data_IF_405171767892
#
_entry.id   IF_405171767892
#
_cell.length_a   1.000
_cell.length_b   1.000
_cell.length_c   1.000
_cell.angle_alpha   90.00
_cell.angle_beta   90.00
_cell.angle_gamma   90.00
#
_symmetry.space_group_name_H-M   'P 1'
#
loop_
_entity.id
_entity.type
_entity.pdbx_description
1 polymer ?
#
# COMPACT_ATOMS: atom_id res chain seq x y z
N UNK A 1 18.35 21.84 -5.40
CA UNK A 1 18.87 21.14 -5.75
C UNK A 1 19.67 21.27 -7.07
N UNK A 2 21.07 21.03 -6.75
CA UNK A 2 21.91 21.02 -8.13
C UNK A 2 21.64 19.49 -8.92
N UNK A 3 21.15 19.88 -10.20
CA UNK A 3 20.64 18.93 -10.84
C UNK A 3 22.07 18.25 -11.31
N UNK A 4 22.70 17.01 -11.26
CA UNK A 4 23.56 16.12 -12.08
C UNK A 4 24.64 16.11 -11.60
N UNK A 5 24.71 16.10 -9.96
CA UNK A 5 26.20 16.02 -9.72
C UNK A 5 26.74 14.25 -8.94
N UNK A 6 27.51 13.82 -9.68
CA UNK A 6 27.56 12.59 -9.06
C UNK A 6 28.26 12.64 -7.69
N UNK A 7 28.26 11.90 -6.54
CA UNK A 7 28.67 11.93 -5.49
C UNK A 7 29.94 10.49 -4.61
N UNK A 8 30.79 10.48 -4.47
CA UNK A 8 31.07 9.55 -3.76
C UNK A 8 31.18 9.34 -2.28
N UNK A 9 30.25 8.64 -2.16
CA UNK A 9 30.40 8.50 -0.42
C UNK A 9 31.57 7.14 0.31
N UNK A 10 32.67 8.00 0.51
CA UNK A 10 33.41 7.03 1.34
C UNK A 10 32.91 6.36 2.71
N UNK A 11 33.53 5.43 2.87
CA UNK A 11 33.25 4.79 4.02
C UNK A 11 33.99 4.80 4.97
N UNK A 12 34.13 4.83 6.47
CA UNK A 12 35.71 4.19 7.53
C UNK A 12 36.33 3.02 7.03
N UNK A 13 35.99 2.25 6.40
CA UNK A 13 36.59 0.96 5.62
C UNK A 13 37.23 0.98 4.39
N UNK A 14 37.31 2.14 3.66
CA UNK A 14 37.71 2.38 2.85
C UNK A 14 36.77 2.73 1.60
N UNK A 15 36.06 1.93 1.58
CA UNK A 15 35.00 1.47 0.58
C UNK A 15 34.43 2.92 -0.21
N UNK A 16 34.07 2.80 -1.21
CA UNK A 16 33.48 4.19 -1.62
C UNK A 16 32.00 3.68 -2.82
N UNK A 17 31.16 4.22 -2.41
CA UNK A 17 29.46 4.25 -3.34
C UNK A 17 29.28 5.63 -4.27
N UNK A 18 29.50 5.01 -5.65
CA UNK A 18 28.87 6.26 -6.40
C UNK A 18 27.40 6.63 -6.17
N UNK A 19 26.65 8.08 -6.23
CA UNK A 19 25.40 8.35 -5.82
C UNK A 19 25.29 9.51 -6.87
N UNK A 20 24.07 9.23 -7.42
CA UNK A 20 23.59 10.88 -8.27
C UNK A 20 22.81 11.32 -7.54
N UNK A 21 22.78 12.70 -7.42
CA UNK A 21 21.79 13.50 -6.71
C UNK A 21 20.32 12.69 -6.44
N UNK A 22 19.50 12.51 -7.57
CA UNK A 22 18.24 11.87 -7.68
C UNK A 22 18.14 10.45 -6.68
N UNK A 23 19.27 10.17 -6.57
CA UNK A 23 19.37 9.05 -5.59
C UNK A 23 19.68 9.28 -4.27
N UNK A 24 19.13 10.31 -3.43
CA UNK A 24 19.82 10.87 -2.45
C UNK A 24 19.06 9.63 -1.65
N UNK A 25 17.15 10.20 -1.87
CA UNK A 25 16.59 9.34 -1.04
C UNK A 25 17.22 7.63 -0.61
N UNK A 26 17.46 7.04 -1.72
CA UNK A 26 17.43 5.99 -1.35
C UNK A 26 19.37 5.62 -0.97
N UNK A 27 20.20 6.45 -0.89
CA UNK A 27 21.68 6.75 -0.18
C UNK A 27 20.76 6.58 1.30
N UNK A 28 20.03 7.60 1.97
CA UNK A 28 20.05 7.81 3.44
C UNK A 28 18.50 6.52 3.84
N UNK A 29 17.63 5.71 2.95
CA UNK A 29 17.65 4.10 3.03
C UNK A 29 18.29 3.18 3.15
N UNK A 30 19.47 3.09 2.65
CA UNK A 30 20.91 2.57 2.46
C UNK A 30 21.62 2.84 4.13
N UNK A 31 21.77 4.22 4.43
CA UNK A 31 22.83 4.15 5.25
C UNK A 31 21.38 3.66 6.84
N UNK A 32 20.13 3.84 6.53
CA UNK A 32 19.29 3.23 7.46
C UNK A 32 19.87 1.81 7.63
N UNK A 33 19.29 1.11 6.55
CA UNK A 33 19.18 -0.58 6.21
C UNK A 33 20.62 -0.83 7.32
N UNK A 34 21.39 -0.28 7.15
CA UNK A 34 23.12 -0.47 7.58
C UNK A 34 23.17 -1.14 9.05
N UNK A 35 22.36 -0.17 9.48
CA UNK A 35 21.92 -0.26 11.42
C UNK A 35 21.46 -0.89 11.52
N UNK A 36 21.05 -2.13 11.00
CA UNK A 36 20.17 -3.31 10.96
C UNK A 36 21.18 -5.04 10.60
N UNK A 37 22.03 -4.15 9.97
CA UNK A 37 22.99 -5.30 9.18
C UNK A 37 23.92 -5.69 10.38
N UNK A 38 24.17 -6.95 10.28
CA UNK A 38 25.15 -7.52 10.76
C UNK A 38 26.77 -7.38 9.70
N UNK A 39 26.97 -7.48 8.47
CA UNK A 39 28.05 -6.86 7.83
C UNK A 39 27.55 -6.33 6.32
N UNK A 40 28.65 -5.59 5.97
CA UNK A 40 28.16 -5.06 4.27
C UNK A 40 29.25 -5.02 3.73
N UNK A 41 29.79 -5.52 2.52
CA UNK A 41 30.38 -4.61 1.27
C UNK A 41 29.81 -4.14 0.17
N UNK A 42 30.68 -3.68 -0.16
CA UNK A 42 30.26 -2.72 -1.51
C UNK A 42 31.49 -2.67 -2.46
N UNK A 43 30.98 -3.16 -3.86
CA UNK A 43 31.77 -4.24 -4.73
C UNK A 43 31.66 -3.07 -5.67
N UNK A 44 32.57 -2.73 -6.82
CA UNK A 44 32.78 -1.74 -8.10
C UNK A 44 31.91 -0.74 -8.25
N UNK A 45 31.95 0.24 -6.68
CA UNK A 45 31.80 1.64 -6.66
C UNK A 45 30.25 1.47 -6.71
N UNK A 46 29.06 0.47 -7.07
CA UNK A 46 27.84 0.23 -7.78
C UNK A 46 27.18 -1.06 -7.29
N UNK A 47 27.57 -2.15 -6.33
CA UNK A 47 26.81 -2.64 -6.05
C UNK A 47 27.06 -3.08 -4.17
N UNK A 48 26.09 -3.07 -3.52
CA UNK A 48 26.08 -3.32 -2.28
C UNK A 48 25.42 -4.28 -2.50
N UNK A 49 26.53 -5.55 -0.91
CA UNK A 49 26.17 -6.50 -0.53
C UNK A 49 25.61 -6.41 0.92
N UNK A 50 24.30 -6.65 1.64
CA UNK A 50 23.89 -6.23 2.62
C UNK A 50 23.74 -7.67 3.54
N UNK A 51 24.25 -8.34 4.88
CA UNK A 51 23.84 -9.53 5.20
C UNK A 51 23.19 -9.05 6.61
N UNK A 52 22.38 -9.59 6.82
CA UNK A 52 21.03 -9.14 8.28
C UNK A 52 21.49 -10.53 9.08
N UNK A 53 20.71 -10.27 10.20
CA UNK A 53 20.97 -10.90 11.57
C UNK A 53 20.86 -12.34 11.62
N UNK A 54 20.16 -12.98 10.19
CA UNK A 54 19.72 -14.19 9.39
C UNK A 54 20.78 -14.69 8.59
N UNK A 55 21.86 -14.06 8.98
CA UNK A 55 22.72 -14.33 7.74
C UNK A 55 22.30 -14.40 6.45
N UNK A 56 21.22 -13.71 6.02
CA UNK A 56 20.77 -13.53 4.34
C UNK A 56 21.40 -12.67 3.71
N UNK A 57 21.73 -12.91 2.98
CA UNK A 57 22.54 -12.26 1.94
C UNK A 57 21.45 -11.23 0.98
N UNK A 58 21.63 -10.26 0.84
CA UNK A 58 20.86 -9.19 -0.78
C UNK A 58 22.05 -8.36 -1.16
N UNK A 59 21.83 -8.65 -2.42
CA UNK A 59 22.61 -7.72 -3.52
C UNK A 59 21.54 -6.56 -4.08
N UNK A 60 22.21 -5.61 -3.79
CA UNK A 60 21.46 -4.21 -4.70
C UNK A 60 22.64 -3.60 -5.65
N UNK A 61 21.92 -3.77 -6.67
CA UNK A 61 22.40 -2.73 -7.56
C UNK A 61 22.43 -1.43 -7.95
N UNK A 62 22.89 -0.37 -6.77
CA UNK A 62 22.49 0.99 -6.97
C UNK A 62 23.06 2.11 -7.98
N UNK A 63 24.14 1.49 -9.11
CA UNK A 63 23.97 2.30 -10.58
C UNK A 63 23.94 1.56 -11.53
N UNK A 64 23.38 1.64 -12.33
CA UNK A 64 22.30 2.30 -12.38
C UNK A 64 20.66 1.87 -11.19
N UNK A 65 20.32 2.60 -10.14
CA UNK A 65 19.44 2.18 -9.30
C UNK A 65 18.19 1.94 -10.48
N UNK A 66 17.42 0.62 -10.30
CA UNK A 66 16.21 -0.01 -10.96
C UNK A 66 15.02 0.46 -9.95
N UNK A 67 13.79 0.74 -10.31
CA UNK A 67 12.78 0.41 -9.51
C UNK A 67 12.61 -0.88 -8.29
N UNK A 68 12.99 -2.03 -8.87
CA UNK A 68 12.81 -3.03 -7.75
C UNK A 68 13.96 -2.96 -6.78
N UNK A 69 15.39 -2.18 -7.49
CA UNK A 69 16.59 -1.89 -6.24
C UNK A 69 16.24 -1.10 -5.48
N UNK A 70 15.44 -0.06 -5.87
CA UNK A 70 14.58 1.13 -4.58
C UNK A 70 14.25 0.57 -3.83
N UNK A 71 12.81 -0.34 -4.11
CA UNK A 71 11.82 -1.28 -3.38
C UNK A 71 13.11 -1.86 -2.59
N UNK A 72 13.72 -2.75 -2.65
CA UNK A 72 14.37 -3.36 -1.84
C UNK A 72 15.01 -2.50 -0.68
N UNK A 73 16.04 -1.71 -0.95
CA UNK A 73 16.34 -0.63 -0.11
C UNK A 73 15.68 -0.09 0.91
N UNK A 74 14.57 0.14 0.04
CA UNK A 74 13.37 0.72 1.39
C UNK A 74 12.74 -0.53 2.17
N UNK A 75 12.76 -1.42 1.67
CA UNK A 75 12.12 -2.54 2.02
C UNK A 75 13.21 -3.25 3.42
N UNK A 76 14.63 -3.29 3.10
CA UNK A 76 15.45 -3.53 4.29
C UNK A 76 16.25 -2.52 5.15
N UNK A 77 15.19 -0.99 5.01
CA UNK A 77 14.90 0.29 5.99
C UNK A 77 14.33 -0.10 7.20
N UNK A 78 12.65 0.16 6.36
CA UNK A 78 11.57 0.57 7.24
C UNK A 78 11.18 -0.86 7.60
N UNK A 79 11.75 -2.11 6.77
CA UNK A 79 10.80 -3.61 7.38
C UNK A 79 11.69 -3.86 9.24
N UNK A 80 13.02 -3.73 8.99
CA UNK A 80 13.90 -4.16 10.20
C UNK A 80 13.24 -3.09 11.64
N UNK A 81 13.18 -1.79 11.06
CA UNK A 81 12.41 -0.34 11.81
C UNK A 81 10.95 -0.44 12.58
N UNK A 82 10.36 -1.97 11.86
CA UNK A 82 9.09 -2.20 13.00
C UNK A 82 8.77 -4.02 12.83
N UNK A 83 9.73 -4.62 12.84
CA UNK A 83 9.88 -5.43 13.62
C UNK A 83 9.99 -6.42 12.30
N UNK A 84 10.12 -6.03 11.25
CA UNK A 84 10.42 -7.67 9.95
C UNK A 84 11.49 -8.13 9.87
N UNK A 85 11.23 -9.02 9.31
CA UNK A 85 12.98 -9.88 9.17
C UNK A 85 12.73 -10.19 7.60
N UNK A 86 13.72 -10.24 6.77
CA UNK A 86 14.27 -10.80 5.20
C UNK A 86 15.02 -11.99 5.11
N UNK A 87 14.66 -13.07 4.26
CA UNK A 87 15.33 -14.47 4.43
C UNK A 87 15.27 -14.16 2.43
N UNK A 88 16.27 -14.64 2.19
CA UNK A 88 16.65 -14.58 0.45
C UNK A 88 17.02 -16.35 0.13
N UNK A 89 17.07 -17.34 1.08
CA UNK A 89 17.12 -18.31 0.98
C UNK A 89 15.94 -19.31 0.75
N UNK A 90 15.88 -21.07 -0.13
CA UNK A 90 14.70 -21.54 -0.25
C UNK A 90 14.19 -22.18 1.34
N UNK A 91 14.31 -21.53 2.33
CA UNK A 91 14.34 -22.18 3.73
C UNK A 91 12.24 -21.98 3.49
N UNK A 92 11.77 -22.85 4.26
CA UNK A 92 10.22 -22.65 4.71
C UNK A 92 10.26 -21.16 5.61
N UNK A 93 9.54 -20.55 4.81
CA UNK A 93 9.07 -19.18 5.76
C UNK A 93 8.01 -19.31 7.18
N UNK A 94 7.52 -20.82 7.02
CA UNK A 94 6.72 -20.93 7.81
C UNK A 94 7.39 -21.32 9.54
N UNK A 95 8.90 -21.76 9.08
CA UNK A 95 9.15 -21.54 10.52
C UNK A 95 9.73 -20.66 10.99
N UNK A 96 9.87 -19.27 10.78
CA UNK A 96 10.12 -18.00 11.39
C UNK A 96 8.98 -17.41 12.03
N UNK A 97 9.23 -16.33 12.53
CA UNK A 97 8.27 -15.66 13.62
C UNK A 97 7.53 -14.73 12.40
N UNK A 98 6.05 -14.21 12.85
CA UNK A 98 5.64 -13.77 12.11
C UNK A 98 6.28 -12.15 11.37
N UNK A 99 5.79 -11.61 10.65
CA UNK A 99 6.58 -10.41 9.90
C UNK A 99 7.76 -10.89 9.40
N UNK A 100 8.17 -12.31 8.92
CA UNK A 100 9.07 -12.59 8.04
C UNK A 100 8.56 -12.64 6.69
N UNK A 101 9.59 -11.54 5.56
CA UNK A 101 9.20 -12.44 4.28
C UNK A 101 10.65 -13.18 3.80
N UNK A 102 10.29 -13.63 2.52
CA UNK A 102 11.12 -14.18 1.92
C UNK A 102 10.86 -13.45 0.35
N UNK A 103 12.69 -13.33 -0.05
CA UNK A 103 12.86 -12.14 -1.05
C UNK A 103 13.85 -13.26 -2.15
N UNK A 104 13.56 -13.49 -3.26
CA UNK A 104 14.09 -14.29 -4.72
C UNK A 104 13.71 -13.83 -5.79
N UNK A 105 14.26 -14.21 -6.59
CA UNK A 105 14.57 -13.85 -7.95
C UNK A 105 13.99 -15.00 -8.56
N UNK A 106 12.84 -14.43 -9.81
CA UNK A 106 12.23 -15.42 -10.83
C UNK A 106 12.14 -15.02 -12.13
N UNK A 107 12.47 -15.61 -13.03
CA UNK A 107 12.46 -14.82 -14.92
C UNK A 107 12.98 -13.59 -14.52
N UNK A 108 14.01 -13.87 -13.57
CA UNK A 108 14.80 -12.10 -13.53
C UNK A 108 13.83 -10.46 -13.24
N UNK A 109 12.74 -11.23 -12.88
CA UNK A 109 12.26 -10.29 -11.59
C UNK A 109 11.94 -10.78 -9.86
N UNK A 110 12.38 -9.94 -8.95
CA UNK A 110 12.54 -9.89 -7.65
C UNK A 110 10.97 -10.11 -7.18
N UNK A 111 10.63 -10.72 -6.63
CA UNK A 111 9.52 -11.27 -5.81
C UNK A 111 9.49 -11.06 -4.12
N UNK A 112 8.84 -10.42 -3.58
CA UNK A 112 8.70 -10.38 -1.93
C UNK A 112 7.18 -11.96 -2.04
N UNK A 113 7.64 -12.63 -0.75
CA UNK A 113 6.54 -13.30 -0.54
C UNK A 113 6.24 -13.04 1.13
N UNK A 114 5.37 -12.87 1.80
CA UNK A 114 4.85 -13.20 3.14
C UNK A 114 4.79 -14.54 3.98
N UNK A 115 4.66 -14.90 4.68
CA UNK A 115 4.52 -16.04 5.84
C UNK A 115 3.20 -16.88 5.04
N UNK A 116 2.20 -16.06 4.58
CA UNK A 116 1.01 -16.84 4.58
C UNK A 116 0.87 -17.18 2.89
N UNK A 117 1.96 -16.81 1.99
CA UNK A 117 2.23 -17.65 0.56
C UNK A 117 1.69 -16.36 -0.08
N UNK A 118 1.68 -14.98 0.41
CA UNK A 118 1.13 -13.95 -0.74
C UNK A 118 1.95 -13.39 -1.07
N UNK A 119 2.44 -13.07 -2.62
CA UNK A 119 3.65 -12.65 -3.37
C UNK A 119 3.16 -11.29 -4.28
N UNK A 120 4.22 -10.60 -4.34
CA UNK A 120 4.35 -9.24 -5.17
C UNK A 120 5.87 -8.93 -6.09
N UNK A 121 5.17 -9.03 -6.98
CA UNK A 121 6.49 -8.15 -7.63
C UNK A 121 7.43 -7.25 -7.07
N UNK A 122 8.62 -7.07 -6.69
CA UNK A 122 9.22 -5.54 -5.90
C UNK A 122 9.19 -4.48 -7.10
N UNK A 123 9.07 -4.84 -8.05
CA UNK A 123 8.92 -3.65 -9.48
C UNK A 123 7.51 -3.06 -9.33
N UNK A 124 6.13 -3.73 -9.01
CA UNK A 124 5.30 -3.06 -8.92
C UNK A 124 4.18 -3.00 -7.52
N UNK A 125 5.01 -2.98 -6.27
CA UNK A 125 4.56 -2.14 -5.33
C UNK A 125 5.10 -0.82 -4.73
N UNK A 126 4.63 -0.33 -4.23
CA UNK A 126 5.24 1.18 -3.34
C UNK A 126 5.35 0.43 -2.03
N UNK A 127 6.97 0.94 -1.51
CA UNK A 127 7.23 -0.54 -0.34
C UNK A 127 6.70 0.21 0.63
N UNK A 128 6.68 1.41 1.27
CA UNK A 128 6.42 2.17 2.13
C UNK A 128 4.73 1.71 2.40
N UNK A 129 3.95 1.77 1.36
CA UNK A 129 2.39 1.70 1.72
C UNK A 129 2.10 0.40 1.42
N UNK A 130 2.19 -0.05 0.28
CA UNK A 130 2.04 -1.80 0.21
C UNK A 130 2.21 -2.49 1.51
N UNK A 131 3.82 -3.02 1.67
CA UNK A 131 4.27 -4.00 2.27
C UNK A 131 4.20 -3.38 3.80
N UNK A 132 5.26 -2.39 3.77
CA UNK A 132 5.19 -2.06 5.02
C UNK A 132 3.76 -1.77 6.23
N UNK A 133 2.57 -0.51 5.69
CA UNK A 133 1.34 -0.46 5.96
C UNK A 133 0.23 -1.58 6.29
N UNK A 134 0.83 -2.55 4.90
CA UNK A 134 -0.83 -3.63 5.09
C UNK A 134 0.33 -4.79 5.65
N UNK A 135 0.92 -5.42 5.76
CA UNK A 135 1.56 -6.48 6.15
C UNK A 135 2.56 -6.58 7.29
N UNK A 136 3.81 -5.34 7.42
CA UNK A 136 4.06 -4.94 8.89
C UNK A 136 3.45 -4.54 9.56
N UNK A 137 2.84 -3.56 9.33
CA UNK A 137 1.91 -2.35 10.39
C UNK A 137 1.01 -2.93 10.92
N UNK A 138 0.26 -3.78 9.61
CA UNK A 138 -1.20 -3.75 9.68
C UNK A 138 -2.30 -2.92 9.95
N UNK A 139 -1.79 -1.63 8.97
CA UNK A 139 -2.83 -0.54 9.13
C UNK A 139 -4.09 -0.69 8.54
N UNK A 140 -4.47 -1.26 7.85
CA UNK A 140 -5.70 -1.90 6.81
C UNK A 140 -6.23 -3.46 7.32
N UNK A 141 -5.64 -3.80 8.55
CA UNK A 141 -6.06 -5.28 9.05
C UNK A 141 -7.68 -4.73 10.05
N UNK A 142 -8.59 -5.89 10.53
CA UNK A 142 -9.52 -5.58 11.08
C UNK A 142 -9.02 -6.39 12.12
N UNK A 143 -9.66 -6.66 13.07
CA UNK A 143 -9.80 -7.51 14.18
C UNK A 143 -9.68 -8.78 13.72
N UNK A 144 -8.56 -9.57 13.83
CA UNK A 144 -8.24 -10.83 13.56
C UNK A 144 -8.94 -11.79 13.98
N UNK A 145 -10.29 -11.38 15.20
CA UNK A 145 -11.41 -12.35 15.05
C UNK A 145 -12.47 -12.49 14.25
N UNK A 146 -12.62 -11.85 13.18
CA UNK A 146 -13.59 -11.39 11.99
C UNK A 146 -13.41 -12.50 11.20
N UNK A 147 -13.92 -13.64 10.67
CA UNK A 147 -14.10 -14.52 10.02
C UNK A 147 -14.44 -13.37 8.45
N UNK A 148 -13.51 -13.71 7.47
CA UNK A 148 -13.83 -13.01 6.43
C UNK A 148 -14.43 -14.34 5.38
N UNK A 149 -14.62 -15.63 5.90
CA UNK A 149 -14.84 -16.32 4.44
C UNK A 149 -16.17 -15.99 4.46
N UNK A 150 -16.51 -16.11 2.92
CA UNK A 150 -17.85 -16.29 2.42
C UNK A 150 -18.22 -14.45 2.43
N UNK A 151 -17.59 -13.72 2.78
CA UNK A 151 -17.61 -12.07 3.23
C UNK A 151 -17.54 -11.33 1.69
N UNK A 152 -18.13 -10.18 1.56
CA UNK A 152 -18.17 -9.55 0.59
C UNK A 152 -17.32 -8.34 0.93
N UNK A 153 -16.06 -7.70 0.32
CA UNK A 153 -14.83 -6.87 0.53
C UNK A 153 -15.42 -5.88 -0.68
N UNK A 154 -15.87 -4.57 -0.43
CA UNK A 154 -15.17 -3.63 -1.10
C UNK A 154 -14.31 -2.69 -0.74
N UNK A 155 -13.24 -2.56 -2.03
CA UNK A 155 -11.75 -2.08 -1.63
C UNK A 155 -11.49 -1.09 -2.60
N UNK A 156 -12.01 0.61 -2.46
CA UNK A 156 -11.86 1.56 -2.69
C UNK A 156 -10.55 1.92 -2.62
N UNK A 157 -9.74 2.10 -4.00
CA UNK A 157 -8.28 2.09 -3.91
C UNK A 157 -7.65 1.22 -3.49
N UNK A 158 -7.69 0.23 -4.31
CA UNK A 158 -6.92 -1.07 -4.22
C UNK A 158 -5.10 -1.14 -4.37
N UNK A 159 -4.90 0.13 -5.22
CA UNK A 159 -3.51 0.13 -5.21
C UNK A 159 -3.02 -1.12 -6.30
N UNK A 160 -1.77 -1.92 -6.02
CA UNK A 160 -1.04 -2.51 -6.20
C UNK A 160 -1.60 -3.82 -6.34
N UNK A 161 -2.68 -4.16 -5.16
CA UNK A 161 -3.92 -5.20 -4.60
C UNK A 161 -3.19 -5.58 -3.23
N UNK A 162 -2.76 -5.06 -2.52
CA UNK A 162 -2.07 -5.46 -1.54
C UNK A 162 -3.43 -5.96 -0.14
N UNK A 163 -4.13 -4.64 0.07
CA UNK A 163 -5.25 -5.40 0.77
C UNK A 163 -6.04 -6.09 0.10
N UNK A 164 -6.76 -6.21 -1.45
CA UNK A 164 -7.57 -6.78 -2.12
C UNK A 164 -7.17 -8.30 -1.65
N UNK A 165 -5.67 -8.78 -1.81
CA UNK A 165 -5.21 -10.13 -1.66
C UNK A 165 -5.05 -10.45 0.11
N UNK A 166 -4.84 -9.29 0.90
CA UNK A 166 -4.75 -9.19 2.25
C UNK A 166 -6.36 -10.48 2.74
N UNK A 167 -7.72 -9.36 2.16
CA UNK A 167 -9.17 -10.17 2.70
C UNK A 167 -9.48 -11.44 1.69
N UNK A 168 -9.07 -11.39 0.45
CA UNK A 168 -8.60 -13.11 -0.45
C UNK A 168 -7.91 -13.94 0.99
N UNK A 169 -7.12 -13.64 0.68
CA UNK A 169 -6.63 -14.88 2.16
C UNK A 169 -7.37 -15.43 3.27
N UNK A 170 -8.01 -14.39 3.83
CA UNK A 170 -8.94 -14.60 5.41
C UNK A 170 -10.62 -15.49 4.05
N UNK A 171 -10.52 -15.66 2.66
CA UNK A 171 -11.79 -16.35 1.94
C UNK A 171 -12.37 -15.42 1.59
N UNK A 172 -12.70 -13.51 1.84
CA UNK A 172 -13.20 -13.05 0.94
C UNK A 172 -13.77 -13.30 -0.14
N UNK A 173 -14.97 -12.24 -0.84
CA UNK A 173 -14.69 -12.40 -2.51
C UNK A 173 -14.23 -10.73 -1.95
N UNK A 174 -13.86 -10.29 -3.23
CA UNK A 174 -13.03 -8.63 -3.01
C UNK A 174 -13.04 -8.25 -4.68
N UNK A 175 -14.09 -6.76 -4.11
CA UNK A 175 -14.09 -6.06 -5.30
C UNK A 175 -13.60 -4.61 -4.98
N UNK A 176 -12.44 -4.80 -6.38
CA UNK A 176 -11.15 -3.81 -5.91
C UNK A 176 -10.95 -2.97 -6.91
N UNK A 177 -11.18 -2.00 -6.54
CA UNK A 177 -11.35 -0.89 -7.27
C UNK A 177 -10.53 0.41 -7.33
N UNK A 178 -9.18 0.12 -8.65
CA UNK A 178 -7.99 1.01 -8.49
C UNK A 178 -8.31 1.78 -10.21
N UNK A 179 -8.24 3.26 -9.75
CA UNK A 179 -8.56 4.13 -11.07
C UNK A 179 -7.46 4.53 -11.26
N UNK A 180 -5.83 4.24 -11.33
CA UNK A 180 -5.08 4.77 -12.33
C UNK A 180 -4.48 3.49 -12.85
N UNK A 181 -4.52 3.82 -14.18
CA UNK A 181 -4.09 2.80 -15.05
C UNK A 181 -2.74 1.63 -14.51
N UNK A 182 -1.74 2.86 -14.35
CA UNK A 182 -0.12 2.13 -14.00
C UNK A 182 -0.32 0.74 -12.56
N UNK A 183 -1.39 1.38 -11.72
CA UNK A 183 -1.90 0.33 -10.43
C UNK A 183 -2.53 -0.53 -10.60
N UNK A 184 -3.12 -0.05 -11.27
CA UNK A 184 -4.35 -1.18 -11.91
C UNK A 184 -4.03 -2.58 -12.49
N UNK A 185 -2.98 -1.86 -13.37
CA UNK A 185 -1.69 -2.81 -14.49
C UNK A 185 -0.65 -3.76 -13.10
N UNK A 186 -0.24 -3.15 -12.39
CA UNK A 186 0.42 -3.54 -11.14
C UNK A 186 -0.52 -3.94 -10.33
N UNK A 187 -1.60 -4.43 -10.00
CA UNK A 187 -2.66 -4.78 -9.25
C UNK A 187 -2.76 -6.13 -10.14
N UNK A 188 -3.08 -6.69 -11.35
CA UNK A 188 -3.35 -7.68 -12.65
C UNK A 188 -2.24 -8.40 -12.55
N UNK A 189 -0.80 -7.62 -12.20
CA UNK A 189 0.48 -8.64 -11.93
C UNK A 189 0.84 -9.19 -10.64
N UNK A 190 0.40 -8.81 -9.81
CA UNK A 190 0.26 -9.86 -8.76
C UNK A 190 -0.68 -10.17 -8.44
N UNK A 191 -1.44 -10.10 -8.83
CA UNK A 191 -2.97 -10.73 -8.73
C UNK A 191 -2.52 -11.94 -9.96
N UNK A 192 -1.74 -12.17 -10.80
CA UNK A 192 -1.12 -13.50 -11.88
C UNK A 192 0.07 -13.98 -11.08
N UNK A 193 0.21 -13.72 -9.53
CA UNK A 193 1.42 -14.57 -9.22
C UNK A 193 0.79 -15.14 -7.58
N UNK A 194 -0.66 -15.02 -7.57
CA UNK A 194 -1.77 -15.33 -6.68
C UNK A 194 -2.60 -15.85 -6.74
N UNK A 195 -2.73 -16.85 -8.03
CA UNK A 195 -3.82 -17.67 -8.80
C UNK A 195 -5.01 -17.84 -7.88
N UNK A 196 -4.57 -18.94 -6.56
CA UNK A 196 -5.76 -19.15 -5.84
C UNK A 196 -6.52 -17.86 -5.55
N UNK A 197 -5.66 -17.21 -4.70
CA UNK A 197 -6.28 -15.79 -4.19
C UNK A 197 -7.01 -14.95 -5.51
N UNK A 198 -6.63 -14.83 -6.53
CA UNK A 198 -7.28 -13.93 -7.51
C UNK A 198 -8.38 -14.42 -8.07
N UNK A 199 -9.12 -15.97 -7.52
CA UNK A 199 -10.19 -16.03 -8.13
C UNK A 199 -11.38 -15.60 -7.35
N UNK A 200 -10.48 -15.34 -5.93
CA UNK A 200 -11.73 -14.23 -5.10
C UNK A 200 -11.79 -12.72 -5.69
N UNK A 201 -10.99 -12.71 -6.51
CA UNK A 201 -10.51 -10.91 -6.44
C UNK A 201 -11.59 -10.66 -7.80
N UNK A 202 -12.29 -9.72 -7.94
CA UNK A 202 -12.78 -8.77 -9.09
C UNK A 202 -11.85 -7.77 -8.76
N UNK A 203 -11.03 -7.25 -10.26
CA UNK A 203 -10.24 -6.13 -10.24
C UNK A 203 -11.32 -5.14 -11.04
N UNK A 204 -11.53 -3.58 -10.65
CA UNK A 204 -12.11 -3.37 -11.65
C UNK A 204 -11.23 -1.96 -12.14
N UNK A 205 -11.09 -1.18 -12.94
CA UNK A 205 -10.44 -0.07 -13.51
C UNK A 205 -11.43 0.89 -13.29
N UNK A 206 -11.97 1.30 -12.21
CA UNK A 206 -12.32 2.59 -11.67
C UNK A 206 -12.12 3.12 -10.78
N UNK A 207 -13.23 4.56 -10.27
CA UNK A 207 -12.96 5.49 -8.83
C UNK A 207 -14.37 5.06 -8.46
N UNK A 208 -14.33 4.84 -7.21
CA UNK A 208 -15.41 4.83 -6.55
C UNK A 208 -15.67 6.22 -5.68
N UNK A 209 -16.92 6.68 -6.22
CA UNK A 209 -17.92 7.94 -5.73
C UNK A 209 -18.95 8.55 -6.11
N UNK A 210 -18.28 9.24 -7.79
CA UNK A 210 -20.01 9.65 -8.11
C UNK A 210 -19.73 8.76 -9.64
N UNK A 211 -20.60 8.74 -10.20
CA UNK A 211 -21.06 8.05 -11.65
C UNK A 211 -20.38 9.21 -12.98
N UNK A 212 -19.60 8.75 -13.86
CA UNK A 212 -19.17 9.71 -15.45
C UNK A 212 -17.66 9.18 -14.93
N UNK A 213 -17.19 10.08 -16.08
CA UNK A 213 -16.07 10.92 -16.02
C UNK A 213 -15.33 11.79 -15.07
N UNK A 214 -14.71 11.36 -14.50
CA UNK A 214 -13.53 12.01 -13.62
C UNK A 214 -12.07 12.51 -13.71
N UNK A 215 -11.93 13.50 -13.78
CA UNK A 215 -10.34 14.40 -13.40
C UNK A 215 -10.01 14.27 -12.26
N UNK A 216 -8.85 13.01 -12.41
CA UNK A 216 -7.64 13.01 -11.03
C UNK A 216 -6.62 14.09 -11.27
N UNK A 217 -5.84 14.32 -10.16
CA UNK A 217 -4.63 15.04 -10.20
C UNK A 217 -3.73 14.15 -9.83
N UNK A 218 -2.85 14.35 -10.21
CA UNK A 218 -1.53 13.42 -9.86
C UNK A 218 -0.34 14.37 -9.49
N UNK A 219 0.86 13.86 -9.39
CA UNK A 219 2.30 14.01 -9.33
C UNK A 219 3.02 14.08 -11.02
N UNK A 220 3.45 14.95 -11.41
CA UNK A 220 4.31 15.08 -12.35
C UNK A 220 5.60 13.98 -12.58
N UNK A 221 6.39 13.55 -11.21
CA UNK A 221 7.22 13.07 -11.16
C UNK A 221 7.25 11.56 -11.38
N UNK A 222 6.28 11.33 -11.03
CA UNK A 222 6.08 9.72 -10.44
C UNK A 222 5.09 9.42 -11.54
N UNK A 223 5.20 8.19 -11.97
CA UNK A 223 4.04 6.86 -12.49
C UNK A 223 3.24 6.36 -12.02
N UNK A 224 3.74 6.20 -10.49
CA UNK A 224 3.08 5.01 -9.91
C UNK A 224 3.23 5.77 -8.54
N UNK A 225 2.40 7.01 -8.18
CA UNK A 225 2.33 7.88 -6.72
C UNK A 225 1.10 7.92 -6.12
N UNK A 226 0.87 7.65 -4.66
CA UNK A 226 0.01 7.55 -3.91
C UNK A 226 -1.03 8.58 -3.68
N UNK A 227 -0.54 9.50 -4.16
CA UNK A 227 -1.84 10.91 -3.70
C UNK A 227 -2.06 11.61 -5.40
N UNK A 228 -3.49 10.42 -5.95
CA UNK A 228 -3.75 10.75 -6.86
C UNK A 228 -5.34 11.31 -6.30
N UNK A 229 -5.97 12.17 -6.44
CA UNK A 229 -7.47 12.42 -6.09
C UNK A 229 -8.05 13.38 -7.15
N UNK A 230 -9.36 12.55 -7.39
CA UNK A 230 -10.08 13.74 -8.34
C UNK A 230 -11.11 15.24 -7.28
N UNK A 231 -10.90 14.72 -5.85
CA UNK A 231 -11.32 16.21 -4.81
C UNK A 231 -10.21 17.33 -4.57
N UNK A 232 -9.27 16.78 -4.68
CA UNK A 232 -8.30 17.50 -4.13
C UNK A 232 -6.88 17.45 -5.40
N UNK A 233 -6.74 18.80 -5.72
CA UNK A 233 -5.36 19.07 -6.13
C UNK A 233 -4.33 19.65 -5.09
N UNK A 234 -3.27 18.80 -5.01
CA UNK A 234 -2.35 19.54 -3.76
C UNK A 234 -1.01 19.59 -4.96
N UNK A 235 -1.13 19.52 -6.15
CA UNK A 235 0.28 19.36 -6.82
C UNK A 235 -0.25 20.69 -7.43
N UNK A 236 -0.98 21.62 -7.32
CA UNK A 236 -1.03 22.47 -8.10
C UNK A 236 -1.37 22.80 -9.53
N UNK A 237 -0.91 24.00 -9.83
CA UNK A 237 -0.67 23.69 -11.60
C UNK A 237 -0.22 23.47 -12.42
N UNK A 238 0.77 22.48 -11.56
CA UNK A 238 1.95 21.78 -12.41
C UNK A 238 1.60 20.02 -12.20
N UNK A 239 -0.20 20.09 -11.69
CA UNK A 239 -0.65 18.60 -12.03
C UNK A 239 -0.99 18.02 -13.42
N UNK A 240 -0.22 16.59 -12.85
CA UNK A 240 -0.83 15.38 -14.07
C UNK A 240 -2.43 15.24 -13.92
N UNK A 241 -2.86 15.33 -15.04
CA UNK A 241 -4.19 14.94 -14.92
C UNK A 241 -4.79 14.07 -16.25
N UNK A 242 -5.80 13.54 -15.33
CA UNK A 242 -6.28 11.75 -16.38
C UNK A 242 -7.46 11.75 -16.06
N UNK A 243 -8.48 11.39 -16.97
CA UNK A 243 -9.74 11.07 -16.98
C UNK A 243 -9.56 9.70 -16.60
N UNK A 244 -10.84 9.58 -15.70
CA UNK A 244 -11.16 8.09 -15.08
C UNK A 244 -12.96 7.76 -15.05
N UNK A 245 -12.68 6.78 -15.16
CA UNK A 245 -14.61 6.41 -15.39
C UNK A 245 -14.19 6.37 -13.48
N UNK A 246 -15.45 7.01 -13.14
CA UNK A 246 -16.16 7.02 -11.76
C UNK A 246 -17.48 5.73 -11.90
N UNK A 247 -17.39 5.69 -10.65
CA UNK A 247 -18.90 5.11 -10.10
C UNK A 247 -19.15 4.96 -9.00
N UNK A 248 -20.89 5.45 -8.74
CA UNK A 248 -21.06 5.69 -7.44
C UNK A 248 -21.19 4.14 -6.62
N UNK A 249 -21.09 4.07 -5.20
CA UNK A 249 -21.70 3.13 -4.67
C UNK A 249 -23.04 2.47 -5.02
N UNK A 250 -24.01 3.21 -5.66
CA UNK A 250 -24.91 2.88 -5.65
C UNK A 250 -24.89 2.17 -7.11
N UNK A 251 -24.35 2.56 -7.84
CA UNK A 251 -24.05 1.96 -8.92
C UNK A 251 -23.24 0.57 -9.30
N UNK A 252 -22.06 0.58 -8.18
CA UNK A 252 -21.68 -0.47 -7.72
C UNK A 252 -22.42 -1.81 -7.67
N UNK A 253 -22.57 -1.63 -6.22
CA UNK A 253 -23.92 -2.59 -6.03
C UNK A 253 -25.02 -3.13 -6.44
N UNK A 254 -25.82 -1.98 -7.66
CA UNK A 254 -26.42 -2.84 -8.59
C UNK A 254 -25.84 -3.41 -9.45
N UNK A 255 -24.92 -3.04 -10.31
CA UNK A 255 -23.69 -4.09 -11.48
C UNK A 255 -24.01 -5.30 -10.78
N UNK A 256 -23.15 -5.44 -9.64
CA UNK A 256 -22.73 -6.05 -9.22
C UNK A 256 -23.30 -7.71 -8.61
N UNK A 257 -24.71 -6.86 -8.26
CA UNK A 257 -25.93 -7.61 -7.63
C UNK A 257 -25.41 -7.94 -5.69
N UNK A 258 -25.05 -6.93 -5.56
CA UNK A 258 -24.52 -7.02 -3.98
C UNK A 258 -25.76 -6.30 -3.06
N UNK A 259 -26.39 -7.03 -2.55
CA UNK A 259 -27.44 -6.85 -1.74
C UNK A 259 -26.80 -6.12 -0.06
N UNK A 260 -25.78 -6.84 0.62
CA UNK A 260 -24.61 -6.33 1.39
C UNK A 260 -23.30 -6.81 1.10
N UNK A 261 -22.88 -5.40 2.05
CA UNK A 261 -21.35 -5.21 1.88
C UNK A 261 -21.39 -5.50 3.45
N UNK A 262 -20.21 -6.51 4.06
CA UNK A 262 -19.43 -7.17 4.97
C UNK A 262 -18.28 -6.21 5.75
N UNK A 263 -17.66 -5.62 4.50
CA UNK A 263 -16.75 -4.49 4.46
C UNK A 263 -16.76 -3.79 3.32
N UNK A 264 -16.59 -2.32 3.63
CA UNK A 264 -16.28 -1.49 2.59
C UNK A 264 -14.50 -0.55 3.01
N UNK A 265 -13.99 -1.37 2.53
CA UNK A 265 -12.88 -0.18 3.00
C UNK A 265 -12.62 0.85 2.07
N UNK A 266 -11.98 1.97 2.35
CA UNK A 266 -11.56 3.21 1.50
C UNK A 266 -10.58 3.44 1.39
N UNK A 267 -9.97 3.71 0.92
CA UNK A 267 -8.22 4.60 0.71
C UNK A 267 -8.34 5.43 -0.21
N UNK A 268 -8.81 6.49 -0.77
CA UNK A 268 -9.51 6.62 -2.08
C UNK A 268 -9.07 8.16 -2.48
N UNK A 269 -8.58 8.87 -0.98
CA UNK A 269 -8.24 10.09 -1.14
C UNK A 269 -9.78 11.31 -1.44
N UNK A 270 -9.96 10.99 -0.88
CA UNK A 270 -11.89 12.37 -0.91
C UNK A 270 -12.92 11.09 -1.34
N UNK A 271 -13.02 10.17 -1.70
CA UNK A 271 -14.09 9.29 -2.06
C UNK A 271 -15.19 9.20 -0.96
N UNK A 272 -14.39 8.91 0.29
CA UNK A 272 -15.11 8.91 1.56
C UNK A 272 -16.32 9.93 1.65
N UNK A 273 -16.63 11.05 1.17
CA UNK A 273 -17.15 11.92 1.30
C UNK A 273 -18.65 11.81 0.24
N UNK A 274 -18.34 10.98 -0.57
CA UNK A 274 -19.64 10.24 -1.41
C UNK A 274 -21.09 9.67 -0.88
N UNK A 275 -20.45 9.13 -0.14
CA UNK A 275 -21.50 7.81 0.21
C UNK A 275 -22.50 8.73 0.59
N UNK A 276 -24.10 7.90 0.26
CA UNK A 276 -25.16 8.53 0.81
C UNK A 276 -25.96 7.68 2.09
N UNK A 277 -27.12 8.04 2.75
CA UNK A 277 -27.38 7.08 3.07
C UNK A 277 -28.54 5.85 3.27
N UNK A 278 -28.74 5.82 1.99
CA UNK A 278 -29.45 4.72 1.65
C UNK A 278 -27.77 3.58 1.20
N UNK A 279 -26.83 3.92 0.91
CA UNK A 279 -26.03 2.85 0.25
C UNK A 279 -25.17 2.57 2.01
N UNK A 280 -25.16 2.91 2.61
CA UNK A 280 -24.76 3.25 3.89
C UNK A 280 -25.34 2.02 4.45
N UNK A 281 -26.67 2.41 5.02
CA UNK A 281 -27.67 1.05 4.98
C UNK A 281 -27.21 -0.61 4.87
N UNK A 282 -26.73 -0.24 3.51
CA UNK A 282 -26.27 -1.80 3.20
C UNK A 282 -24.97 -2.65 3.61
N UNK A 283 -24.23 -1.54 4.52
CA UNK A 283 -22.67 -2.11 5.08
C UNK A 283 -22.47 -2.20 6.43
N UNK A 284 -22.20 -3.15 6.27
CA UNK A 284 -21.73 -3.86 7.96
C UNK A 284 -20.69 -2.85 8.65
N UNK A 285 -19.31 -2.68 7.83
CA UNK A 285 -18.20 -2.45 8.53
C UNK A 285 -17.77 -1.27 7.60
N UNK A 286 -17.01 -0.45 8.56
CA UNK A 286 -16.27 0.44 7.40
C UNK A 286 -14.50 0.61 7.56
N UNK A 287 -13.98 0.66 6.45
CA UNK A 287 -12.48 0.79 7.22
C UNK A 287 -12.43 2.22 6.04
N UNK A 288 -11.75 3.85 6.94
CA UNK A 288 -11.34 5.13 5.65
C UNK A 288 -10.07 4.99 6.45
N UNK A 289 -9.24 5.66 5.50
CA UNK A 289 -7.99 6.23 5.34
C UNK A 289 -8.48 7.75 5.14
N UNK A 290 -8.81 8.40 5.78
CA UNK A 290 -9.65 10.18 5.43
C UNK A 290 -8.27 10.82 5.34
N UNK A 291 -8.70 11.93 4.29
CA UNK A 291 -8.19 13.21 3.94
C UNK A 291 -8.95 14.72 3.88
N UNK A 292 -9.12 15.26 5.24
CA UNK A 292 -9.95 16.00 5.63
C UNK A 292 -9.71 17.80 4.92
N UNK A 293 -9.88 17.86 3.97
CA UNK A 293 -9.84 19.39 3.13
C UNK A 293 -10.92 19.81 3.08
N UNK A 294 -10.47 21.64 3.34
CA UNK A 294 -12.17 22.76 2.52
C UNK A 294 -12.85 22.54 3.03
N UNK A 295 -13.68 21.90 2.04
CA UNK A 295 -15.50 21.78 3.04
C UNK A 295 -15.89 20.47 2.93
N UNK A 296 -14.82 19.19 3.17
CA UNK A 296 -14.88 18.11 3.39
C UNK A 296 -14.10 18.19 4.73
N UNK A 297 -15.11 17.77 6.11
CA UNK A 297 -14.51 17.91 7.04
C UNK A 297 -15.06 16.67 7.92
N UNK A 298 -14.24 15.67 8.38
CA UNK A 298 -13.98 14.72 8.85
C UNK A 298 -15.30 14.37 10.44
N UNK A 299 -15.69 15.86 10.71
CA UNK A 299 -16.83 15.80 11.32
C UNK A 299 -17.92 15.73 11.08
N UNK A 300 -18.30 15.64 9.59
CA UNK A 300 -19.68 16.03 8.94
C UNK A 300 -19.62 14.46 8.44
N UNK A 301 -18.21 13.35 8.59
CA UNK A 301 -18.62 12.33 7.86
C UNK A 301 -18.91 11.40 9.25
N UNK A 302 -18.74 11.46 10.56
CA UNK A 302 -18.20 10.94 11.50
C UNK A 302 -19.70 11.19 11.40
N UNK A 303 -20.56 12.05 11.85
CA UNK A 303 -21.79 12.72 12.23
C UNK A 303 -22.77 11.73 11.06
N UNK A 304 -22.79 11.60 9.91
CA UNK A 304 -23.14 10.77 9.05
C UNK A 304 -23.43 9.23 9.47
N UNK A 305 -22.38 8.62 9.67
CA UNK A 305 -21.97 7.27 10.02
C UNK A 305 -22.94 7.32 11.18
N UNK A 306 -22.55 7.96 12.05
CA UNK A 306 -23.09 7.54 13.29
C UNK A 306 -24.97 7.54 13.18
N UNK A 307 -25.25 8.59 12.50
CA UNK A 307 -26.76 8.78 11.57
C UNK A 307 -26.86 7.51 11.60
N UNK A 308 -26.61 7.10 10.37
CA UNK A 308 -26.40 5.31 9.79
C UNK A 308 -26.27 4.60 10.82
N UNK A 309 -25.67 4.30 11.87
CA UNK A 309 -26.28 3.47 13.15
C UNK A 309 -24.64 3.07 13.31
N UNK A 310 -23.49 3.64 12.93
CA UNK A 310 -21.82 3.43 13.36
C UNK A 310 -21.80 3.60 14.60
N UNK A 311 -21.41 2.51 15.05
CA UNK A 311 -20.10 3.18 16.53
C UNK A 311 -18.86 3.16 15.32
N UNK A 312 -18.30 4.52 15.94
CA UNK A 312 -17.30 4.54 15.16
C UNK A 312 -16.21 5.04 15.98
N UNK A 313 -14.83 4.41 15.58
CA UNK A 313 -13.33 4.73 16.09
C UNK A 313 -12.10 5.46 15.67
N UNK A 314 -11.56 6.32 15.70
CA UNK A 314 -10.39 7.16 15.54
C UNK A 314 -9.23 6.85 15.93
N UNK A 315 -8.17 6.50 14.87
CA UNK A 315 -7.36 6.03 15.46
C UNK A 315 -6.30 6.91 13.99
N UNK A 316 -4.74 7.32 15.03
CA UNK A 316 -3.47 7.99 13.85
C UNK A 316 -2.33 6.59 14.04
N UNK A 317 -1.58 6.96 13.06
CA UNK A 317 -0.42 6.43 12.79
C UNK A 317 0.17 6.55 13.58
N UNK A 318 0.97 6.25 14.51
CA UNK A 318 2.29 6.12 15.64
C UNK A 318 3.08 7.38 15.12
N UNK A 319 3.29 7.29 13.61
CA UNK A 319 4.03 8.23 12.93
C UNK A 319 3.88 9.84 12.69
N UNK A 320 2.68 9.80 12.83
CA UNK A 320 1.96 10.60 11.99
C UNK A 320 2.70 12.04 13.36
N UNK A 321 2.81 13.06 12.81
CA UNK A 321 2.55 14.25 13.59
C UNK A 321 1.65 14.84 13.50
N UNK A 322 0.47 15.17 12.27
CA UNK A 322 -0.15 15.58 12.18
C UNK A 322 -1.24 15.29 12.59
N UNK A 323 -2.34 16.45 12.97
CA UNK A 323 -3.58 16.54 13.71
C UNK A 323 -4.52 15.58 13.34
N UNK A 324 -4.89 14.99 13.98
CA UNK A 324 -6.67 14.03 13.38
C UNK A 324 -7.58 14.71 12.76
N UNK A 325 -7.49 15.95 12.61
CA UNK A 325 -8.81 17.13 11.75
C UNK A 325 -8.37 17.11 10.06
N UNK A 326 -7.10 16.29 10.04
CA UNK A 326 -6.51 16.78 8.47
C UNK A 326 -6.70 15.12 8.02
N UNK A 327 -5.84 14.27 8.52
CA UNK A 327 -5.77 13.32 7.85
C UNK A 327 -5.71 12.12 9.28
N UNK A 328 -6.15 10.62 8.37
CA UNK A 328 -6.27 9.80 10.06
C UNK A 328 -7.17 8.06 9.35
N UNK A 329 -7.33 7.30 10.45
CA UNK A 329 -8.10 6.31 10.34
C UNK A 329 -9.54 6.23 10.63
N UNK A 330 -10.52 5.63 10.00
CA UNK A 330 -11.66 5.51 10.92
C UNK A 330 -12.07 4.00 10.61
N UNK A 331 -12.79 3.62 11.71
CA UNK A 331 -13.13 2.21 11.71
C UNK A 331 -14.48 2.58 12.39
N UNK A 332 -15.81 1.78 11.66
CA UNK A 332 -17.05 2.23 12.09
C UNK A 332 -17.62 0.89 11.78
N UNK A 333 -18.42 -0.05 12.36
CA UNK A 333 -19.36 -1.18 12.80
C UNK A 333 -20.53 -0.54 13.61
N UNK A 334 -21.38 -1.67 12.80
CA UNK A 334 -23.00 -1.53 13.18
C UNK A 334 -22.89 -3.22 13.97
N UNK A 335 -22.47 -4.33 14.06
CA UNK A 335 -22.07 -5.59 14.62
C UNK A 335 -21.50 -4.87 16.04
N UNK A 336 -22.47 -5.78 16.99
CA UNK A 336 -21.12 -5.83 18.17
C UNK A 336 -20.59 -6.50 17.66
N UNK A 337 -19.30 -6.47 18.18
CA UNK A 337 -17.82 -6.90 17.84
C UNK A 337 -17.34 -7.16 19.43
N UNK A 338 -17.35 -8.80 19.64
CA UNK A 338 -16.59 -9.00 21.17
C UNK A 338 -15.34 -8.45 21.30
N UNK A 339 -14.81 -7.77 22.31
CA UNK A 339 -14.29 -6.98 22.65
C UNK A 339 -13.29 -8.19 23.21
#
# INVERSE_FOLDING_TARGET
IILGIDVNVKFKNGNTLQVKSSQYYHLLCVLGALTYATSFSINSKSIIEIENDLMNKFVIKFNPLSIEEGNLIELLYWGPKYGANFISNDENISNFRDKTFRIYSKNNQKIIENREGIKFFLRYIQTNNTITETFIRTLHHINSKIDFKDKIVIDAGAECGDTPLYFASKGAKVYAFEPIDAHFEAMEKNLGLNEELSKLIIPINAAVGKDGLLTFHRDNSVDIGTSASFVYNKHGPNARTSEVQGMSLSTILEKYDIDKVDLLKMDCKGCEFFMNDDELKKIDRIKIEYVAKGKYKIQNLLKQLQNSGFHCTMYRDSDSKNSSNIAGYLYGTRIKEEQ
#
